data_IF_761552585980
#
_entry.id   IF_761552585980
#
_cell.length_a   1.000
_cell.length_b   1.000
_cell.length_c   1.000
_cell.angle_alpha   90.00
_cell.angle_beta   90.00
_cell.angle_gamma   90.00
#
_symmetry.space_group_name_H-M   'P 1'
#
loop_
_entity.id
_entity.type
_entity.pdbx_description
1 polymer ?
#
# COMPACT_ATOMS: atom_id res chain seq x y z
N UNK A 1 6.13 17.58 -4.65
CA UNK A 1 5.23 16.47 -4.66
C UNK A 1 5.32 15.25 -5.26
N UNK A 2 5.90 14.32 -4.89
CA UNK A 2 6.12 12.87 -5.89
C UNK A 2 5.10 12.13 -5.83
N UNK A 3 4.13 12.69 -7.56
CA UNK A 3 3.32 11.55 -7.69
C UNK A 3 3.48 10.08 -7.24
N UNK A 4 2.96 9.30 -6.28
CA UNK A 4 2.92 8.16 -6.03
C UNK A 4 2.52 7.32 -7.15
N UNK A 5 3.39 6.65 -7.75
CA UNK A 5 3.53 5.59 -8.74
C UNK A 5 3.40 3.82 -8.23
N UNK A 6 2.08 3.51 -7.74
CA UNK A 6 1.88 1.94 -7.69
C UNK A 6 2.82 1.02 -8.69
N UNK A 7 3.69 0.87 -8.43
CA UNK A 7 4.29 -0.41 -9.52
C UNK A 7 6.18 0.03 -9.19
N UNK A 8 6.53 -1.20 -9.17
CA UNK A 8 8.12 -0.91 -8.98
C UNK A 8 8.96 -2.74 -8.15
N UNK A 9 9.85 -2.96 -7.88
CA UNK A 9 10.58 -3.97 -7.37
C UNK A 9 10.04 -4.13 -5.87
N UNK A 10 10.02 -5.29 -5.45
CA UNK A 10 9.40 -6.31 -4.62
C UNK A 10 10.70 -6.73 -3.56
N UNK A 11 11.59 -5.61 -3.57
CA UNK A 11 12.55 -5.78 -2.16
C UNK A 11 12.29 -4.90 -0.76
N UNK A 12 12.65 -5.50 -0.21
CA UNK A 12 12.52 -4.96 1.27
C UNK A 12 12.14 -3.43 1.19
N UNK A 13 13.67 -2.80 1.21
CA UNK A 13 13.59 -1.52 1.05
C UNK A 13 12.60 -0.66 0.42
N UNK A 14 12.17 -1.01 -1.13
CA UNK A 14 11.38 -0.74 -1.93
C UNK A 14 9.57 -0.74 -1.40
N UNK A 15 9.79 -2.08 -0.58
CA UNK A 15 8.11 -1.97 0.01
C UNK A 15 8.10 -1.02 1.13
N UNK A 16 8.90 -0.79 1.98
CA UNK A 16 9.09 0.05 3.44
C UNK A 16 8.58 1.41 3.01
N UNK A 17 9.76 1.96 1.57
CA UNK A 17 9.34 3.33 1.25
C UNK A 17 7.99 3.63 0.64
N UNK A 18 7.56 2.61 -0.23
CA UNK A 18 6.32 2.88 -0.54
C UNK A 18 5.08 2.87 0.21
N UNK A 19 5.22 1.77 2.09
CA UNK A 19 4.53 1.88 2.45
C UNK A 19 4.67 2.92 3.67
N UNK A 20 5.49 3.98 3.79
CA UNK A 20 5.68 5.06 4.03
C UNK A 20 5.15 6.38 3.48
N UNK A 21 5.06 6.23 2.19
CA UNK A 21 4.78 7.35 1.22
C UNK A 21 3.15 7.01 1.26
N UNK A 22 2.67 5.82 1.04
CA UNK A 22 1.24 5.84 0.94
C UNK A 22 0.52 6.12 2.06
N UNK A 23 1.44 5.84 3.39
CA UNK A 23 0.75 6.42 5.34
C UNK A 23 0.73 7.97 4.85
N UNK A 24 1.75 8.47 4.27
CA UNK A 24 1.55 9.95 4.31
C UNK A 24 0.65 10.77 3.60
N UNK A 25 0.18 10.01 2.31
CA UNK A 25 -0.62 10.28 1.14
C UNK A 25 -1.74 10.09 1.61
N UNK A 26 -2.17 9.18 2.32
CA UNK A 26 -3.42 8.55 2.43
C UNK A 26 -3.72 9.96 3.74
N UNK A 27 -2.78 9.88 4.97
CA UNK A 27 -3.57 10.88 6.18
C UNK A 27 -3.51 12.10 5.87
N UNK A 28 -3.03 12.29 4.87
CA UNK A 28 -2.88 13.83 4.54
C UNK A 28 -4.19 14.12 3.73
N UNK A 29 -4.41 13.56 2.82
CA UNK A 29 -5.87 13.65 1.99
C UNK A 29 -7.12 13.26 2.62
N UNK A 30 -6.99 12.14 3.05
CA UNK A 30 -8.28 11.45 3.64
C UNK A 30 -9.18 12.25 4.53
N UNK A 31 -8.67 12.86 5.62
CA UNK A 31 -9.21 14.00 6.48
C UNK A 31 -10.00 14.85 5.92
N UNK A 32 -8.75 15.70 4.88
CA UNK A 32 -9.88 16.56 4.04
C UNK A 32 -10.85 16.53 3.62
N UNK A 33 -10.93 15.28 2.92
CA UNK A 33 -11.61 14.34 1.86
C UNK A 33 -13.36 14.20 2.39
N UNK A 34 -12.96 13.93 4.37
CA UNK A 34 -13.92 13.61 4.84
C UNK A 34 -14.36 14.34 5.06
N UNK A 35 -13.66 15.62 5.68
CA UNK A 35 -14.30 16.78 6.67
C UNK A 35 -15.19 17.88 4.93
N UNK A 36 -14.38 17.47 4.21
CA UNK A 36 -15.10 17.90 2.96
C UNK A 36 -16.29 17.88 2.80
N UNK A 37 -16.52 16.32 3.28
CA UNK A 37 -17.25 15.47 2.58
C UNK A 37 -17.79 15.62 0.81
N UNK A 38 -16.63 14.77 0.26
CA UNK A 38 -16.27 15.12 -1.19
C UNK A 38 -16.12 13.41 -1.49
N UNK A 39 -17.39 12.97 -2.06
CA UNK A 39 -17.32 11.99 -2.50
C UNK A 39 -16.57 11.17 -3.75
N UNK A 40 -15.92 12.59 -4.97
CA UNK A 40 -14.83 12.02 -5.39
C UNK A 40 -13.66 11.74 -5.34
N UNK A 41 -13.03 12.66 -4.57
CA UNK A 41 -11.90 12.71 -3.49
C UNK A 41 -11.47 11.35 -2.73
N UNK A 42 -12.98 11.15 -1.75
CA UNK A 42 -12.69 9.62 -1.57
C UNK A 42 -12.87 8.54 -2.03
N UNK A 43 -13.39 8.36 -3.28
CA UNK A 43 -13.85 7.41 -4.31
C UNK A 43 -12.39 6.81 -4.95
N UNK A 44 -10.96 8.48 -5.31
CA UNK A 44 -10.06 8.58 -5.82
C UNK A 44 -9.14 7.91 -4.65
N UNK A 45 -9.14 8.17 -3.15
CA UNK A 45 -8.28 7.42 -2.52
C UNK A 45 -8.78 6.01 -1.92
N UNK A 46 -9.89 5.55 -2.04
CA UNK A 46 -10.47 4.24 -2.10
C UNK A 46 -9.64 3.67 -3.15
N UNK A 47 -9.43 4.01 -4.25
CA UNK A 47 -8.93 3.40 -5.57
C UNK A 47 -7.40 3.06 -5.22
N UNK A 48 -6.91 4.21 -4.75
CA UNK A 48 -5.20 4.51 -4.37
C UNK A 48 -5.20 3.14 -3.14
N UNK A 49 -5.74 2.89 -2.11
CA UNK A 49 -6.14 1.88 -1.39
C UNK A 49 -5.82 0.36 -2.18
N UNK A 50 -6.94 0.52 -2.86
CA UNK A 50 -6.70 -1.01 -3.78
C UNK A 50 -5.72 -1.70 -4.41
N UNK A 51 -4.98 -0.25 -4.91
CA UNK A 51 -3.62 -0.55 -5.78
C UNK A 51 -2.84 -0.91 -5.12
N UNK A 52 -2.81 -0.56 -3.66
CA UNK A 52 -1.62 -0.51 -2.92
C UNK A 52 -1.71 -1.30 -1.72
N UNK A 53 -2.97 -2.27 -1.88
CA UNK A 53 -3.38 -3.61 -1.26
C UNK A 53 -2.73 -4.68 -2.36
N UNK A 54 -3.35 -4.56 -3.16
CA UNK A 54 -2.46 -5.10 -4.87
C UNK A 54 -1.14 -4.89 -5.25
N UNK A 55 -0.56 -4.55 -4.79
CA UNK A 55 0.79 -3.97 -4.58
C UNK A 55 1.65 -5.28 -3.40
N UNK A 56 0.75 -5.01 -2.19
CA UNK A 56 1.61 -6.07 -0.71
C UNK A 56 0.93 -7.03 -1.05
N UNK A 57 -0.14 -7.70 -1.60
CA UNK A 57 -0.47 -8.57 -2.11
C UNK A 57 0.51 -9.99 -2.79
N UNK A 58 1.60 -8.90 -4.00
CA UNK A 58 2.40 -9.57 -4.59
C UNK A 58 3.78 -9.60 -3.87
N UNK A 59 3.75 -8.42 -2.60
CA UNK A 59 4.94 -8.71 -1.74
C UNK A 59 4.67 -10.00 -0.68
N UNK A 60 3.41 -10.12 -0.57
CA UNK A 60 2.87 -11.39 0.91
C UNK A 60 3.92 -12.55 -0.27
N UNK A 61 3.14 -12.64 -1.31
CA UNK A 61 2.87 -14.09 -2.43
C UNK A 61 4.88 -14.13 -2.81
N UNK A 62 5.60 -13.25 -2.54
CA UNK A 62 7.00 -13.23 -2.73
C UNK A 62 7.55 -14.04 -1.34
N UNK A 63 7.07 -13.25 -0.26
CA UNK A 63 7.41 -13.78 1.22
C UNK A 63 6.77 -15.00 1.57
N UNK A 64 5.78 -15.72 1.02
CA UNK A 64 5.31 -16.88 1.38
C UNK A 64 5.93 -18.03 0.90
N UNK A 65 6.35 -17.56 -0.60
CA UNK A 65 7.43 -18.31 -1.26
C UNK A 65 8.91 -18.50 -1.20
N UNK A 66 9.16 -17.31 -0.09
CA UNK A 66 10.76 -17.18 0.05
C UNK A 66 10.76 -17.84 0.93
N UNK A 67 10.11 -17.41 2.25
CA UNK A 67 10.21 -17.50 3.74
C UNK A 67 9.11 -18.82 3.93
N UNK A 68 8.94 -19.53 3.51
CA UNK A 68 7.48 -20.20 3.99
C UNK A 68 7.83 -20.79 5.18
N UNK A 69 9.05 -20.70 6.14
CA UNK A 69 9.00 -21.47 7.33
C UNK A 69 8.63 -20.17 8.25
N UNK A 70 8.17 -19.06 7.76
CA UNK A 70 7.33 -17.87 8.20
C UNK A 70 5.98 -18.02 8.60
N UNK A 71 5.55 -18.63 7.55
CA UNK A 71 4.14 -19.34 7.49
C UNK A 71 3.12 -20.03 8.31
N UNK A 72 3.94 -21.59 8.18
CA UNK A 72 4.24 -22.38 9.33
C UNK A 72 5.35 -22.81 10.54
N UNK A 73 5.67 -22.45 11.44
CA UNK A 73 6.59 -22.38 12.80
C UNK A 73 6.61 -23.30 13.18
N UNK A 74 6.48 -24.70 12.59
CA UNK A 74 5.95 -25.96 13.56
C UNK A 74 6.31 -26.80 12.31
N UNK A 75 6.58 -27.35 11.16
CA UNK A 75 6.70 -28.63 10.31
C UNK A 75 8.21 -28.63 9.49
#
# INVERSE_FOLDING_TARGET
MSEYQLGGGLSLITVLGKTHAFAEFLESRMVRALEAEDPAELHYLLAQLDDYHSYMWRYYKKLAKDRPERMDPGV
#
